data_IF_399029099431
#
_entry.id   IF_399029099431
#
_cell.length_a   1.000
_cell.length_b   1.000
_cell.length_c   1.000
_cell.angle_alpha   90.00
_cell.angle_beta   90.00
_cell.angle_gamma   90.00
#
_symmetry.space_group_name_H-M   'P 1'
#
loop_
_entity.id
_entity.type
_entity.pdbx_description
1 polymer ?
#
# COMPACT_ATOMS: atom_id res chain seq x y z
N UNK A 1 -7.27 -22.93 3.46
CA UNK A 1 -6.93 -21.57 4.59
C UNK A 1 -6.97 -20.24 3.07
N UNK A 2 -6.61 -19.05 3.63
CA UNK A 2 -7.23 -18.11 2.96
C UNK A 2 -5.98 -17.63 1.67
N UNK A 3 -5.37 -18.57 0.91
CA UNK A 3 -4.60 -18.38 -0.48
C UNK A 3 -4.17 -16.98 -0.98
N UNK A 4 -5.38 -16.27 -0.97
CA UNK A 4 -5.37 -14.85 -1.65
C UNK A 4 -4.83 -13.98 -0.58
N UNK A 5 -4.10 -14.31 0.27
CA UNK A 5 -3.45 -13.43 1.39
C UNK A 5 -1.86 -13.78 0.84
N UNK A 6 -1.80 -14.88 0.71
CA UNK A 6 -0.62 -15.31 -0.24
C UNK A 6 0.06 -14.20 -1.37
N UNK A 7 -1.02 -13.95 -2.53
CA UNK A 7 -1.10 -12.99 -3.31
C UNK A 7 -0.73 -12.03 -3.13
N UNK A 8 -0.50 -11.05 -2.20
CA UNK A 8 -0.69 -9.55 -1.52
C UNK A 8 0.51 -9.66 -0.92
N UNK A 9 1.15 -8.54 -1.53
CA UNK A 9 2.51 -8.06 -0.22
C UNK A 9 2.21 -7.59 0.80
N UNK A 10 2.62 -8.23 1.88
CA UNK A 10 1.98 -8.51 3.59
C UNK A 10 2.50 -6.57 4.04
N UNK A 11 3.44 -5.96 3.44
CA UNK A 11 4.19 -4.50 3.77
C UNK A 11 2.81 -3.98 3.42
N UNK A 12 2.10 -4.01 2.42
CA UNK A 12 0.90 -3.07 2.12
C UNK A 12 0.18 -3.03 2.79
N UNK A 13 -0.47 -4.86 3.27
CA UNK A 13 -1.62 -5.17 4.61
C UNK A 13 -1.26 -3.93 5.85
N UNK A 14 0.24 -4.33 6.64
CA UNK A 14 0.64 -3.71 7.49
C UNK A 14 0.40 -2.16 7.37
N UNK A 15 0.96 -1.53 5.99
CA UNK A 15 1.19 -0.23 5.60
C UNK A 15 -0.54 0.30 6.08
N UNK A 16 -1.89 -0.17 5.68
CA UNK A 16 -3.19 0.26 5.61
C UNK A 16 -3.40 0.06 7.16
N UNK A 17 -3.06 -1.11 7.25
CA UNK A 17 -3.27 -0.91 9.40
C UNK A 17 -2.66 0.60 9.58
N UNK A 18 -1.27 0.12 9.22
CA UNK A 18 -0.60 1.51 10.60
C UNK A 18 -1.39 2.94 10.03
N UNK A 19 -1.41 3.31 8.72
CA UNK A 19 -2.61 4.40 8.47
C UNK A 19 -4.08 4.25 9.00
N UNK A 20 -4.51 3.56 9.16
CA UNK A 20 -5.95 3.49 10.05
C UNK A 20 -5.48 3.86 11.54
N UNK A 21 -4.40 2.93 12.26
CA UNK A 21 -4.00 3.36 13.37
C UNK A 21 -4.11 5.47 13.59
N UNK A 22 -2.81 5.73 12.73
CA UNK A 22 -2.76 6.98 12.98
C UNK A 22 -3.86 7.98 12.61
N UNK A 23 -4.70 7.78 11.39
CA UNK A 23 -6.07 8.09 11.19
C UNK A 23 -6.78 8.56 12.24
N UNK A 24 -6.83 7.32 13.11
CA UNK A 24 -8.16 7.18 14.37
C UNK A 24 -6.84 8.16 15.16
N UNK A 25 -6.11 8.22 15.44
CA UNK A 25 -5.05 8.95 16.67
C UNK A 25 -4.98 10.25 16.53
N UNK A 26 -4.93 10.83 14.97
CA UNK A 26 -5.06 11.95 14.79
C UNK A 26 -6.84 12.50 15.26
N UNK A 27 -8.02 11.76 14.67
CA UNK A 27 -9.10 12.08 14.98
C UNK A 27 -9.49 12.50 16.34
N UNK A 28 -8.59 11.43 17.53
CA UNK A 28 -9.25 11.88 18.82
C UNK A 28 -8.30 12.61 19.79
N UNK A 29 -6.93 13.03 18.58
CA UNK A 29 -6.73 14.48 18.86
C UNK A 29 -7.17 15.48 18.47
N UNK A 30 -8.20 15.36 17.47
CA UNK A 30 -9.23 16.69 17.21
C UNK A 30 -8.38 17.77 16.15
N UNK A 31 -7.31 16.90 15.42
CA UNK A 31 -6.61 17.59 14.20
C UNK A 31 -6.95 17.20 13.46
N UNK A 32 -7.90 16.28 13.29
CA UNK A 32 -8.78 16.08 11.28
C UNK A 32 -10.04 15.33 11.81
N UNK A 33 -10.49 15.10 10.66
CA UNK A 33 -12.27 15.03 10.96
C UNK A 33 -11.79 13.51 10.78
N UNK A 34 -13.37 12.44 11.07
CA UNK A 34 -13.37 11.45 11.13
C UNK A 34 -12.78 10.43 9.71
N UNK A 35 -11.81 9.57 9.64
CA UNK A 35 -11.25 8.76 9.06
C UNK A 35 -12.44 8.50 8.18
N UNK A 36 -12.66 8.12 6.48
CA UNK A 36 -12.88 7.75 5.71
C UNK A 36 -12.30 6.77 5.20
N UNK A 37 -12.98 5.36 4.96
CA UNK A 37 -12.00 3.82 3.73
C UNK A 37 -12.16 4.71 2.40
N UNK A 38 -11.20 4.05 1.68
CA UNK A 38 -10.68 4.39 0.47
C UNK A 38 -11.89 3.93 -0.54
N UNK A 39 -12.45 4.49 -1.54
CA UNK A 39 -13.85 3.89 -2.69
C UNK A 39 -13.02 3.10 -3.41
N UNK A 40 -13.95 1.93 -3.91
CA UNK A 40 -13.07 0.98 -4.90
C UNK A 40 -13.06 1.52 -6.06
N UNK A 41 -14.24 2.85 -6.28
CA UNK A 41 -14.54 3.13 -7.15
C UNK A 41 -13.40 4.47 -8.15
N UNK A 42 -12.71 4.81 -7.10
CA UNK A 42 -11.75 5.27 -7.36
C UNK A 42 -10.51 5.47 -8.32
N UNK A 43 -10.22 6.14 -8.86
CA UNK A 43 -9.94 5.76 -10.99
C UNK A 43 -8.11 5.48 -10.31
N UNK A 44 -7.65 6.37 -9.82
CA UNK A 44 -6.70 6.48 -8.90
C UNK A 44 -6.35 5.26 -7.85
N UNK A 45 -5.78 4.54 -7.70
CA UNK A 45 -5.32 3.17 -6.95
C UNK A 45 -4.31 2.90 -6.73
N UNK A 46 -4.05 3.41 -5.49
CA UNK A 46 -2.28 3.39 -4.70
C UNK A 46 -2.21 2.24 -3.65
N UNK A 47 -0.92 1.80 -3.69
CA UNK A 47 -0.53 0.86 -2.49
C UNK A 47 0.74 1.32 -2.17
N UNK A 48 0.88 1.16 -0.89
CA UNK A 48 2.19 1.31 -0.55
C UNK A 48 2.85 0.28 -0.10
N UNK A 49 4.26 0.04 -0.54
CA UNK A 49 5.11 -0.98 -0.31
C UNK A 49 6.75 -0.05 -0.07
N UNK A 50 7.27 -0.95 0.58
CA UNK A 50 8.81 -0.76 1.30
C UNK A 50 9.76 -2.07 0.57
N UNK A 51 11.01 -1.50 -0.04
CA UNK A 51 12.05 -1.84 -0.64
C UNK A 51 12.32 -2.88 0.70
N UNK A 52 12.72 -4.00 0.60
CA UNK A 52 13.35 -5.10 1.82
C UNK A 52 13.92 -6.19 1.07
N UNK A 53 14.99 -6.55 1.26
CA UNK A 53 15.31 -7.87 1.04
C UNK A 53 15.40 -8.00 -1.01
N UNK A 54 15.96 -6.55 -2.00
CA UNK A 54 15.70 -6.85 -3.14
C UNK A 54 14.40 -6.78 -3.66
N UNK A 55 13.11 -7.30 -2.67
CA UNK A 55 11.94 -7.21 -3.38
C UNK A 55 11.56 -6.03 -4.91
N UNK A 56 12.18 -5.12 -4.75
CA UNK A 56 11.82 -3.71 -5.28
C UNK A 56 13.14 -3.47 -6.08
N UNK A 57 13.34 -3.60 -7.61
CA UNK A 57 14.43 -2.94 -8.25
C UNK A 57 13.85 -2.45 -9.85
N UNK A 58 15.34 -1.55 -9.76
CA UNK A 58 15.29 -1.42 -11.62
C UNK A 58 15.75 -2.48 -12.42
N UNK A 59 14.92 -2.80 -13.61
CA UNK A 59 15.16 -3.68 -14.40
C UNK A 59 15.14 -2.51 -15.94
N UNK A 60 16.31 -1.93 -16.33
CA UNK A 60 16.25 -1.43 -17.53
C UNK A 60 15.19 -0.06 -17.07
N UNK A 61 14.21 0.34 -18.17
CA UNK A 61 12.93 1.24 -17.78
C UNK A 61 12.16 1.02 -17.09
N UNK A 62 12.20 -0.44 -16.48
CA UNK A 62 11.17 -0.93 -15.70
C UNK A 62 11.39 -1.11 -14.01
N UNK A 63 10.51 -0.82 -13.41
CA UNK A 63 10.46 -1.05 -12.18
C UNK A 63 9.81 -2.50 -11.70
N UNK A 64 10.48 -3.23 -10.60
CA UNK A 64 9.99 -4.58 -10.37
C UNK A 64 9.17 -4.14 -8.84
N UNK A 65 7.82 -4.46 -8.81
CA UNK A 65 7.38 -4.35 -7.62
C UNK A 65 6.75 -5.86 -7.11
N UNK A 66 6.72 -5.80 -5.85
CA UNK A 66 6.07 -7.11 -5.54
C UNK A 66 4.64 -7.67 -5.87
N UNK A 67 3.23 -6.55 -5.80
CA UNK A 67 2.49 -7.19 -6.09
C UNK A 67 2.13 -6.63 -7.51
N UNK A 68 2.60 -6.03 -8.37
CA UNK A 68 2.39 -5.27 -9.61
C UNK A 68 3.25 -5.87 -10.64
N UNK A 69 4.27 -6.14 -9.99
CA UNK A 69 5.45 -7.08 -11.01
C UNK A 69 5.65 -5.62 -11.89
N UNK A 70 6.65 -6.07 -13.23
CA UNK A 70 7.56 -4.94 -13.79
C UNK A 70 6.36 -3.71 -14.32
N UNK A 71 6.92 -2.95 -14.05
CA UNK A 71 6.26 -1.17 -14.38
C UNK A 71 7.09 -0.51 -14.81
N UNK A 72 6.49 -0.14 -16.06
CA UNK A 72 7.75 1.04 -16.74
C UNK A 72 7.57 2.67 -16.06
N UNK A 73 8.75 3.21 -15.83
CA UNK A 73 9.02 4.07 -15.14
C UNK A 73 9.24 5.35 -15.95
N UNK A 74 8.91 5.99 -16.99
CA UNK A 74 9.13 6.70 -18.07
C UNK A 74 9.07 5.97 -19.37
#
# INVERSE_FOLDING_TARGET
ELVWLKEVDSIAIQSSVRNLADAYTRFFKKQNSAPRFKSKKNNVQSYTTKQTNENIAVVGNKIKLPKLGLVRFA
#
